data_IF_098688689738
#
_entry.id   IF_098688689738
#
_cell.length_a   1.000
_cell.length_b   1.000
_cell.length_c   1.000
_cell.angle_alpha   90.00
_cell.angle_beta   90.00
_cell.angle_gamma   90.00
#
_symmetry.space_group_name_H-M   'P 1'
#
loop_
_entity.id
_entity.type
_entity.pdbx_description
1 polymer ?
#
# COMPACT_ATOMS: atom_id res chain seq x y z
N UNK A 1 -12.11 9.29 29.51
CA UNK A 1 -13.00 8.66 28.13
C UNK A 1 -11.95 8.37 27.15
N UNK A 2 -12.09 7.54 26.50
CA UNK A 2 -11.70 7.85 24.73
C UNK A 2 -12.82 8.24 24.11
N UNK A 3 -12.26 9.76 23.57
CA UNK A 3 -13.36 10.32 22.66
C UNK A 3 -14.44 8.96 21.51
N UNK A 4 -15.12 9.19 21.22
CA UNK A 4 -15.59 7.99 20.69
C UNK A 4 -15.47 8.07 18.99
N UNK A 5 -15.19 7.22 18.34
CA UNK A 5 -14.28 6.80 17.25
C UNK A 5 -15.23 7.77 16.24
N UNK A 6 -14.29 8.90 15.13
CA UNK A 6 -14.74 9.29 14.01
C UNK A 6 -15.96 8.62 13.25
N UNK A 7 -17.19 8.79 12.58
CA UNK A 7 -17.60 8.61 11.99
C UNK A 7 -17.62 8.61 10.82
N UNK A 8 -18.24 7.68 9.43
CA UNK A 8 -17.75 7.49 8.32
C UNK A 8 -18.27 9.20 7.39
N UNK A 9 -19.49 10.29 8.34
CA UNK A 9 -19.71 11.11 7.25
C UNK A 9 -19.10 12.08 8.00
N UNK A 10 -18.49 12.32 9.46
CA UNK A 10 -17.58 12.96 9.78
C UNK A 10 -16.44 13.45 8.85
N UNK A 11 -15.92 12.13 8.41
CA UNK A 11 -14.85 12.24 8.00
C UNK A 11 -14.83 12.60 6.13
N UNK A 12 -16.10 12.10 5.88
CA UNK A 12 -16.57 12.46 4.46
C UNK A 12 -16.67 14.40 4.54
N UNK A 13 -16.79 14.85 5.45
CA UNK A 13 -16.85 16.52 5.36
C UNK A 13 -15.64 16.91 5.63
N UNK A 14 -14.46 16.29 5.57
CA UNK A 14 -13.44 16.90 4.95
C UNK A 14 -12.73 16.66 3.91
N UNK A 15 -13.79 15.94 3.22
CA UNK A 15 -12.94 15.38 1.60
C UNK A 15 -13.88 16.65 1.31
N UNK A 16 -13.32 17.98 0.55
CA UNK A 16 -14.19 18.65 -0.35
C UNK A 16 -14.77 18.38 -2.13
N UNK A 17 -13.85 17.44 -2.31
CA UNK A 17 -13.70 16.81 -3.92
C UNK A 17 -15.50 16.31 -4.31
N UNK A 18 -15.95 15.56 -2.75
CA UNK A 18 -16.98 14.60 -2.85
C UNK A 18 -18.11 15.50 -2.73
N UNK A 19 -18.09 16.89 -2.87
CA UNK A 19 -19.42 17.32 -3.25
C UNK A 19 -19.51 17.51 -4.65
N UNK A 20 -18.32 17.35 -5.85
CA UNK A 20 -18.22 17.70 -6.74
C UNK A 20 -18.31 16.41 -7.94
N UNK A 21 -17.93 15.17 -7.15
CA UNK A 21 -17.73 13.63 -7.58
C UNK A 21 -18.39 12.30 -6.61
N UNK A 22 -18.92 11.55 -7.45
CA UNK A 22 -18.91 10.20 -6.58
C UNK A 22 -18.07 9.55 -6.83
N UNK A 23 -16.88 9.69 -5.75
CA UNK A 23 -15.90 8.86 -5.89
C UNK A 23 -15.51 7.51 -5.30
N UNK A 24 -15.46 6.74 -6.57
CA UNK A 24 -16.08 5.10 -6.30
C UNK A 24 -14.35 4.77 -6.65
N UNK A 25 -13.65 5.74 -6.22
CA UNK A 25 -11.98 4.99 -7.39
C UNK A 25 -10.63 5.36 -6.10
N UNK A 26 -11.09 5.08 -4.35
CA UNK A 26 -10.16 4.37 -3.94
C UNK A 26 -8.82 3.48 -4.00
N UNK A 27 -9.05 2.39 -5.19
CA UNK A 27 -7.82 1.60 -5.44
C UNK A 27 -7.17 2.30 -6.23
N UNK A 28 -7.40 3.27 -6.75
CA UNK A 28 -6.30 3.92 -8.08
C UNK A 28 -5.87 5.39 -6.78
N UNK A 29 -6.47 5.95 -6.51
CA UNK A 29 -6.26 6.91 -5.53
C UNK A 29 -7.86 7.60 -4.57
N UNK A 30 -7.16 8.15 -3.89
CA UNK A 30 -8.36 8.97 -2.72
C UNK A 30 -8.73 10.24 -3.15
N UNK A 31 -9.10 11.31 -2.51
CA UNK A 31 -9.00 12.70 -2.90
C UNK A 31 -8.28 12.80 -1.14
N UNK A 32 -7.70 14.04 -1.62
CA UNK A 32 -6.71 14.42 -0.18
C UNK A 32 -7.79 15.06 0.73
N UNK A 33 -7.79 14.33 2.00
CA UNK A 33 -9.17 15.01 3.21
C UNK A 33 -7.89 16.42 4.02
N UNK A 34 -9.01 17.29 3.91
CA UNK A 34 -8.46 19.12 4.45
C UNK A 34 -7.61 19.04 5.90
N UNK A 35 -7.25 17.89 7.10
CA UNK A 35 -6.57 17.96 7.67
C UNK A 35 -5.19 17.72 7.20
N UNK A 36 -5.16 16.89 5.88
CA UNK A 36 -3.74 16.46 5.52
C UNK A 36 -3.28 17.48 4.35
N UNK A 37 -4.05 18.15 3.92
CA UNK A 37 -4.01 18.71 2.97
C UNK A 37 -3.50 20.58 4.03
N UNK A 38 -4.07 20.45 4.90
CA UNK A 38 -3.57 21.60 5.90
C UNK A 38 -2.29 20.94 6.59
N UNK A 39 -2.02 20.15 6.95
CA UNK A 39 -0.67 19.73 7.57
C UNK A 39 0.68 20.07 6.48
N UNK A 40 0.32 19.59 4.80
CA UNK A 40 1.25 19.83 3.85
C UNK A 40 1.44 21.75 3.63
N UNK A 41 0.05 22.08 3.76
CA UNK A 41 0.62 23.89 3.45
C UNK A 41 1.04 24.31 4.87
N UNK A 42 1.13 23.48 6.49
CA UNK A 42 1.91 24.36 6.72
C UNK A 42 3.45 23.77 6.90
N UNK A 43 3.75 22.86 6.73
CA UNK A 43 4.95 22.43 6.30
C UNK A 43 5.48 23.79 4.92
N UNK A 44 4.75 23.49 3.98
CA UNK A 44 5.49 24.17 2.90
C UNK A 44 5.41 26.05 3.23
N UNK A 45 4.84 26.35 3.89
CA UNK A 45 4.50 27.89 4.60
C UNK A 45 5.80 27.72 5.37
N UNK A 46 6.19 26.65 6.44
CA UNK A 46 7.50 26.77 7.56
C UNK A 46 8.93 26.91 6.24
N UNK A 47 8.65 26.26 5.31
CA UNK A 47 9.89 26.01 4.40
C UNK A 47 9.58 27.74 3.41
N UNK A 48 8.53 28.06 3.09
CA UNK A 48 8.67 29.73 2.72
C UNK A 48 9.54 30.55 3.52
N UNK A 49 8.61 30.34 5.28
CA UNK A 49 9.26 31.83 5.51
C UNK A 49 10.21 31.33 6.36
N UNK A 50 11.08 30.04 6.55
CA UNK A 50 11.87 30.08 7.90
C UNK A 50 12.85 29.10 6.79
N UNK A 51 12.83 28.90 5.44
CA UNK A 51 13.95 27.73 5.03
C UNK A 51 14.38 26.59 5.63
N UNK A 52 15.40 26.28 5.70
CA UNK A 52 16.06 25.37 6.30
C UNK A 52 16.37 25.13 7.64
N UNK A 53 15.98 26.42 8.50
CA UNK A 53 15.88 26.93 9.80
C UNK A 53 15.28 26.08 10.38
N UNK A 54 14.01 25.41 9.75
CA UNK A 54 12.64 24.65 10.56
C UNK A 54 13.34 23.31 10.21
N UNK A 55 14.84 22.68 9.99
CA UNK A 55 15.31 21.29 10.00
C UNK A 55 15.26 20.54 10.82
N UNK A 56 15.52 20.76 12.35
CA UNK A 56 15.78 20.10 13.28
C UNK A 56 14.12 19.80 13.94
N UNK A 57 13.14 20.75 13.45
CA UNK A 57 11.39 20.21 13.77
C UNK A 57 11.72 19.09 12.98
N UNK A 58 11.83 19.57 11.42
CA UNK A 58 10.86 18.28 10.31
C UNK A 58 11.60 16.88 11.13
N UNK A 59 12.92 16.67 10.80
CA UNK A 59 13.72 15.99 11.13
C UNK A 59 13.26 14.72 12.69
N UNK A 60 12.62 15.71 13.47
CA UNK A 60 12.08 15.33 14.75
C UNK A 60 10.68 14.86 14.02
N UNK A 61 9.80 15.22 13.40
CA UNK A 61 8.34 15.16 13.02
C UNK A 61 8.44 13.67 11.90
N UNK A 62 9.82 13.63 11.65
CA UNK A 62 9.88 12.21 10.87
C UNK A 62 9.94 11.15 11.52
N UNK A 63 10.58 11.13 12.30
CA UNK A 63 10.80 10.09 13.43
C UNK A 63 9.36 10.11 14.40
N UNK A 64 8.93 10.85 14.78
CA UNK A 64 7.43 10.76 15.19
C UNK A 64 6.21 10.21 14.12
N UNK A 65 6.19 10.56 12.99
CA UNK A 65 5.76 9.54 12.07
C UNK A 65 5.95 8.40 11.99
N UNK A 66 7.58 8.03 11.86
CA UNK A 66 7.83 6.70 11.44
C UNK A 66 7.05 5.92 13.26
N UNK A 67 7.50 6.56 14.20
CA UNK A 67 7.05 6.06 15.61
C UNK A 67 5.18 5.68 15.30
N UNK A 68 4.54 6.51 14.50
CA UNK A 68 3.36 6.62 14.38
C UNK A 68 2.73 5.59 13.46
N UNK A 69 3.57 5.43 12.74
CA UNK A 69 3.66 4.33 11.42
C UNK A 69 3.82 3.03 11.96
N UNK A 70 4.63 3.36 12.73
CA UNK A 70 5.16 1.79 14.13
C UNK A 70 4.25 0.97 14.78
N UNK A 71 3.00 2.56 15.11
CA UNK A 71 2.19 1.74 16.01
C UNK A 71 0.78 1.27 15.13
N UNK A 72 0.92 1.24 13.99
CA UNK A 72 -0.53 1.22 13.38
C UNK A 72 -0.20 0.32 12.67
N UNK A 73 1.00 -0.32 12.20
CA UNK A 73 1.25 -1.80 11.64
C UNK A 73 1.60 -2.50 12.91
N UNK A 74 1.73 -2.21 14.13
CA UNK A 74 2.69 -3.12 15.32
C UNK A 74 3.63 -3.78 15.34
N UNK A 75 4.88 -3.04 14.53
CA UNK A 75 6.22 -2.98 15.19
C UNK A 75 6.82 -1.91 15.44
N UNK A 76 8.61 -2.41 15.59
CA UNK A 76 9.32 -1.43 16.13
C UNK A 76 9.60 0.01 15.29
N UNK A 77 9.75 0.96 15.77
CA UNK A 77 10.28 2.00 14.42
C UNK A 77 11.52 1.96 13.74
N UNK A 78 12.67 0.95 14.16
CA UNK A 78 13.41 0.49 13.65
C UNK A 78 13.45 -0.53 12.01
N UNK A 79 12.25 -0.81 12.27
CA UNK A 79 11.93 -1.66 11.01
C UNK A 79 11.26 -1.02 10.03
N UNK A 80 11.37 0.21 10.27
CA UNK A 80 10.51 1.09 9.18
C UNK A 80 11.28 2.26 8.20
N UNK A 81 10.79 2.16 6.96
CA UNK A 81 11.90 2.83 6.05
C UNK A 81 10.54 3.33 5.39
N UNK A 82 10.62 5.10 5.10
CA UNK A 82 9.86 5.50 3.97
C UNK A 82 10.59 5.34 2.66
N UNK A 83 9.54 5.25 1.77
CA UNK A 83 9.73 5.12 0.28
C UNK A 83 9.17 5.73 -0.65
N UNK A 84 9.71 6.11 -2.01
CA UNK A 84 8.85 6.51 -2.95
C UNK A 84 7.48 6.27 -2.97
N UNK A 85 7.31 4.82 -3.53
CA UNK A 85 6.47 4.13 -4.09
C UNK A 85 6.72 2.35 -3.70
N UNK A 86 5.79 1.34 -3.68
CA UNK A 86 5.38 0.13 -3.81
C UNK A 86 6.59 -0.82 -4.03
N UNK A 87 6.89 0.03 -5.43
CA UNK A 87 7.81 -0.84 -6.57
C UNK A 87 9.37 -0.65 -5.95
N UNK A 88 9.10 0.31 -5.66
CA UNK A 88 11.17 1.02 -5.17
C UNK A 88 11.20 -0.62 -3.59
N UNK A 89 10.11 -0.53 -2.35
CA UNK A 89 9.81 -1.02 -1.49
C UNK A 89 10.57 -2.85 -1.85
N UNK A 90 9.87 -3.11 -3.13
CA UNK A 90 10.14 -4.94 -3.74
C UNK A 90 11.08 -4.28 -4.53
N UNK A 91 11.65 -3.75 -4.98
CA UNK A 91 13.53 -3.52 -5.40
C UNK A 91 14.22 -4.12 -4.06
N UNK A 92 13.82 -3.07 -3.20
CA UNK A 92 14.85 -3.51 -1.98
C UNK A 92 14.72 -4.61 -1.53
N UNK A 93 13.18 -5.78 -1.14
CA UNK A 93 13.14 -6.80 -0.69
C UNK A 93 13.92 -7.77 -1.85
N UNK A 94 13.87 -7.58 -2.77
CA UNK A 94 14.34 -8.23 -4.13
C UNK A 94 15.99 -8.69 -3.86
N UNK A 95 16.64 -7.71 -3.48
CA UNK A 95 18.01 -7.48 -3.08
C UNK A 95 18.03 -7.87 -1.84
N UNK A 96 17.29 -7.90 -1.03
CA UNK A 96 17.55 -8.92 0.78
C UNK A 96 17.73 -10.36 0.46
N UNK A 97 16.27 -10.41 -0.39
CA UNK A 97 16.10 -11.87 -0.55
C UNK A 97 16.78 -12.59 -1.41
N UNK A 98 18.10 -12.34 -2.63
CA UNK A 98 19.03 -12.61 -3.29
C UNK A 98 20.45 -12.41 -2.53
N UNK A 99 20.49 -11.95 -1.40
CA UNK A 99 21.42 -11.74 -0.39
C UNK A 99 21.92 -12.77 0.58
N UNK A 100 20.14 -13.65 0.97
CA UNK A 100 20.07 -15.32 1.31
C UNK A 100 19.76 -16.24 0.16
N UNK A 101 19.98 -15.97 -0.90
CA UNK A 101 20.24 -17.36 -1.78
C UNK A 101 18.95 -17.55 -1.88
N UNK A 102 18.09 -16.61 -2.09
CA UNK A 102 16.67 -16.88 -2.55
C UNK A 102 16.31 -16.88 -3.96
N UNK A 103 15.78 -17.50 -4.64
CA UNK A 103 16.02 -17.01 -6.30
C UNK A 103 14.68 -17.82 -7.12
N UNK A 104 13.79 -18.33 -6.54
CA UNK A 104 12.50 -18.24 -6.61
C UNK A 104 11.35 -17.85 -5.36
N UNK A 105 10.11 -16.85 -6.18
CA UNK A 105 9.34 -16.45 -5.25
C UNK A 105 7.80 -16.73 -5.83
N UNK A 106 7.13 -17.29 -4.92
CA UNK A 106 5.70 -18.06 -5.40
C UNK A 106 4.75 -16.78 -5.29
N UNK A 107 4.07 -16.55 -5.95
CA UNK A 107 2.92 -15.27 -5.85
C UNK A 107 1.60 -15.68 -6.68
N UNK A 108 0.66 -14.71 -6.95
CA UNK A 108 -0.67 -14.80 -7.39
C UNK A 108 -0.19 -14.56 -8.87
N UNK A 109 -0.93 -14.78 -10.00
CA UNK A 109 -0.48 -14.82 -11.61
C UNK A 109 -0.85 -13.28 -11.26
N UNK A 110 -2.43 -12.52 -10.64
CA UNK A 110 -2.95 -11.28 -10.91
C UNK A 110 -2.03 -10.00 -9.95
N UNK A 111 -0.81 -10.39 -9.52
CA UNK A 111 -0.33 -9.20 -9.26
C UNK A 111 -0.05 -7.80 -9.64
N UNK A 112 -0.30 -6.78 -9.10
CA UNK A 112 0.00 -5.57 -9.40
C UNK A 112 1.49 -5.62 -9.98
N UNK A 113 2.27 -4.88 -10.99
CA UNK A 113 3.26 -5.30 -11.25
C UNK A 113 4.34 -4.47 -10.47
N UNK A 114 3.68 -3.92 -9.30
CA UNK A 114 4.90 -3.53 -8.36
C UNK A 114 5.14 -4.23 -7.47
N UNK A 115 4.66 -5.65 -7.17
CA UNK A 115 5.32 -6.09 -6.64
C UNK A 115 6.17 -7.43 -7.71
N UNK A 116 5.52 -7.13 -9.15
CA UNK A 116 6.15 -8.58 -9.80
C UNK A 116 7.30 -7.94 -10.32
N UNK A 117 7.46 -6.67 -11.13
CA UNK A 117 8.39 -6.37 -12.15
C UNK A 117 9.85 -6.23 -11.11
N UNK A 118 9.96 -5.10 -10.00
CA UNK A 118 10.86 -5.13 -9.32
C UNK A 118 11.92 -6.37 -8.78
N UNK A 119 11.08 -7.66 -8.71
CA UNK A 119 11.61 -8.86 -8.48
C UNK A 119 12.17 -9.68 -9.74
N UNK A 120 11.32 -9.15 -10.70
CA UNK A 120 12.39 -10.34 -12.09
C UNK A 120 12.75 -8.98 -12.44
N UNK A 121 13.30 -7.78 -12.55
CA UNK A 121 14.05 -6.95 -12.80
C UNK A 121 15.61 -7.57 -12.01
N UNK A 122 15.50 -8.01 -10.57
CA UNK A 122 16.44 -8.25 -9.62
C UNK A 122 16.85 -9.73 -9.98
N UNK A 123 16.10 -10.21 -11.17
CA UNK A 123 16.61 -11.89 -11.38
C UNK A 123 16.02 -12.76 -10.62
N UNK A 124 14.95 -12.76 -9.78
CA UNK A 124 14.40 -13.53 -9.19
C UNK A 124 13.45 -14.27 -10.28
N UNK A 125 12.84 -15.49 -9.89
CA UNK A 125 12.01 -16.27 -10.67
C UNK A 125 10.82 -16.38 -9.89
N UNK A 126 9.81 -15.91 -10.78
CA UNK A 126 8.31 -16.02 -10.26
C UNK A 126 7.45 -16.84 -10.41
N UNK A 127 6.70 -17.84 -9.75
CA UNK A 127 5.79 -18.74 -9.89
C UNK A 127 4.16 -18.36 -9.35
N UNK A 128 3.51 -18.50 -10.67
CA UNK A 128 2.01 -18.33 -10.51
C UNK A 128 1.29 -19.10 -9.96
N UNK A 129 0.11 -18.56 -8.92
CA UNK A 129 -0.64 -19.23 -8.90
C UNK A 129 -1.90 -18.51 -9.23
N UNK A 130 -2.84 -19.59 -9.62
CA UNK A 130 -4.24 -19.12 -10.35
C UNK A 130 -5.26 -18.66 -9.39
N UNK A 131 -6.01 -17.98 -9.82
CA UNK A 131 -7.04 -17.90 -9.07
C UNK A 131 -8.16 -18.99 -9.83
N UNK A 132 -8.82 -19.43 -9.07
CA UNK A 132 -9.52 -20.07 -9.24
C UNK A 132 -10.96 -19.73 -10.08
N UNK A 133 -12.08 -20.30 -11.35
CA UNK A 133 -13.06 -19.62 -11.37
C UNK A 133 -14.16 -18.76 -10.86
N UNK A 134 -13.74 -19.44 -9.42
CA UNK A 134 -15.00 -18.97 -8.68
C UNK A 134 -14.50 -17.38 -7.81
N UNK A 135 -12.77 -16.85 -8.33
CA UNK A 135 -12.09 -15.76 -8.02
C UNK A 135 -11.16 -15.99 -6.69
N UNK A 136 -11.51 -17.57 -5.62
CA UNK A 136 -10.58 -17.52 -5.12
C UNK A 136 -9.62 -18.04 -5.28
N UNK A 137 -8.43 -18.07 -3.91
CA UNK A 137 -7.34 -18.49 -4.45
C UNK A 137 -6.95 -19.24 -3.01
N UNK A 138 -7.28 -20.87 -2.86
CA UNK A 138 -7.35 -21.08 -1.69
C UNK A 138 -5.60 -21.53 -1.02
N UNK A 139 -5.23 -22.03 0.21
CA UNK A 139 -3.86 -21.92 0.55
C UNK A 139 -3.80 -23.56 -0.02
N UNK A 140 -4.54 -24.37 -0.32
CA UNK A 140 -3.93 -25.44 -1.19
C UNK A 140 -3.28 -25.61 -2.60
N UNK A 141 -4.08 -23.96 -3.04
CA UNK A 141 -3.24 -23.91 -4.08
C UNK A 141 -1.71 -23.26 -4.30
N UNK A 142 -1.39 -22.84 -3.03
CA UNK A 142 -0.54 -22.12 -2.60
C UNK A 142 0.35 -23.25 -2.27
N UNK A 143 -0.11 -24.17 -1.35
CA UNK A 143 1.11 -25.35 -1.33
C UNK A 143 1.30 -26.44 -2.38
N UNK A 144 0.32 -26.56 -3.22
CA UNK A 144 0.75 -27.61 -4.72
C UNK A 144 1.56 -26.57 -5.42
N UNK A 145 1.82 -25.26 -5.66
CA UNK A 145 2.49 -24.66 -6.38
C UNK A 145 4.22 -24.70 -5.61
N UNK A 146 4.57 -24.87 -4.25
CA UNK A 146 5.36 -25.07 -4.32
C UNK A 146 6.58 -25.62 -5.04
N UNK A 147 8.05 -25.35 -5.02
CA UNK A 147 9.25 -26.30 -5.28
C UNK A 147 10.19 -26.16 -4.28
N UNK A 148 10.78 -27.22 -4.53
CA UNK A 148 12.20 -27.24 -3.68
C UNK A 148 13.26 -25.83 -3.80
N UNK A 149 12.89 -24.70 -4.85
CA UNK A 149 13.44 -23.51 -5.42
C UNK A 149 12.61 -22.78 -4.66
N UNK A 150 11.22 -22.63 -4.15
CA UNK A 150 10.85 -22.02 -3.61
C UNK A 150 11.22 -21.36 -2.15
N UNK A 151 11.70 -20.23 -2.04
CA UNK A 151 12.22 -19.77 -0.86
C UNK A 151 11.19 -18.22 -0.15
N UNK A 152 10.15 -17.93 -1.04
CA UNK A 152 9.37 -17.04 -0.63
C UNK A 152 8.19 -16.94 -1.15
N UNK A 153 7.59 -16.27 -0.17
CA UNK A 153 5.63 -15.85 -0.83
C UNK A 153 5.48 -14.38 -1.01
N UNK A 154 5.21 -14.07 -1.68
CA UNK A 154 4.50 -12.51 -2.27
C UNK A 154 3.33 -12.11 -2.47
N UNK A 155 2.34 -11.68 -1.75
CA UNK A 155 0.96 -11.42 -2.40
C UNK A 155 0.55 -10.23 -1.67
N UNK A 156 -0.53 -9.45 -2.63
CA UNK A 156 -1.27 -8.40 -2.42
C UNK A 156 -2.36 -9.17 -1.09
N UNK A 157 -2.48 -8.04 0.50
CA UNK A 157 -3.39 -8.25 1.12
C UNK A 157 -4.54 -8.15 0.35
N UNK A 158 -5.04 -6.84 -1.09
CA UNK A 158 -6.30 -7.33 -1.10
C UNK A 158 -5.77 -7.11 -2.84
N UNK A 159 -6.11 -7.92 -3.70
CA UNK A 159 -5.90 -7.81 -5.42
C UNK A 159 -6.41 -7.16 -6.12
N UNK A 160 -5.64 -5.89 -6.21
CA UNK A 160 -6.21 -4.94 -7.58
C UNK A 160 -7.11 -5.06 -8.46
N UNK A 161 -7.10 -6.05 -9.13
CA UNK A 161 -8.05 -6.50 -10.18
C UNK A 161 -9.18 -7.02 -10.26
N UNK A 162 -9.14 -7.83 -8.76
CA UNK A 162 -10.25 -8.57 -8.44
C UNK A 162 -11.16 -8.18 -7.28
N UNK A 163 -10.60 -7.44 -5.92
CA UNK A 163 -10.79 -7.29 -5.19
C UNK A 163 -10.73 -8.26 -3.98
N UNK A 164 -10.17 -9.29 -4.15
CA UNK A 164 -9.85 -10.53 -3.86
C UNK A 164 -9.19 -9.91 -2.54
N UNK A 165 -9.48 -10.47 -0.96
CA UNK A 165 -8.92 -10.45 0.07
C UNK A 165 -8.54 -11.75 0.50
N UNK A 166 -7.02 -11.74 0.25
CA UNK A 166 -6.41 -12.70 0.84
C UNK A 166 -5.97 -13.49 2.28
N UNK A 167 -6.28 -14.60 2.59
CA UNK A 167 -6.15 -15.02 3.99
C UNK A 167 -4.81 -15.15 4.24
N UNK A 168 -4.08 -13.77 4.73
CA UNK A 168 -2.71 -13.28 5.06
C UNK A 168 -2.28 -14.63 5.70
N UNK A 169 -3.47 -15.13 7.27
CA UNK A 169 -2.78 -15.79 8.08
C UNK A 169 -2.88 -16.91 7.58
N UNK A 170 -3.26 -17.70 6.28
CA UNK A 170 -3.26 -19.24 5.78
C UNK A 170 -1.48 -19.19 5.34
N UNK A 171 -1.83 -18.29 4.51
CA UNK A 171 -0.01 -17.67 4.15
C UNK A 171 0.94 -17.43 5.32
N UNK A 172 0.66 -17.09 6.35
CA UNK A 172 1.87 -17.11 7.27
C UNK A 172 2.43 -18.39 7.50
N UNK A 173 0.66 -19.28 7.78
CA UNK A 173 1.12 -20.43 8.35
C UNK A 173 2.46 -21.08 7.80
N UNK A 174 1.50 -21.04 6.42
CA UNK A 174 2.27 -21.89 5.53
C UNK A 174 3.94 -21.74 5.31
N UNK A 175 4.39 -20.21 5.16
CA UNK A 175 5.29 -19.75 5.15
C UNK A 175 6.41 -20.29 6.11
N UNK A 176 6.07 -20.23 7.06
CA UNK A 176 6.20 -20.69 8.63
C UNK A 176 7.00 -21.84 8.77
N UNK A 177 5.79 -22.74 8.33
CA UNK A 177 6.21 -24.19 8.44
C UNK A 177 6.85 -25.08 7.24
N UNK A 178 7.25 -24.09 6.21
CA UNK A 178 7.91 -24.31 5.45
C UNK A 178 9.11 -22.99 5.38
N UNK A 179 10.11 -22.86 6.07
CA UNK A 179 10.69 -21.82 6.46
C UNK A 179 11.12 -21.30 4.98
N UNK A 180 9.72 -20.57 4.44
CA UNK A 180 9.30 -19.52 3.27
C UNK A 180 9.60 -18.12 4.01
N UNK A 181 10.28 -17.22 3.16
CA UNK A 181 9.54 -15.71 3.34
C UNK A 181 9.01 -15.10 3.16
N UNK A 182 7.93 -14.59 4.13
CA UNK A 182 6.42 -14.09 3.98
C UNK A 182 6.20 -12.48 3.58
N UNK A 183 6.22 -11.93 2.29
CA UNK A 183 5.89 -10.57 1.57
C UNK A 183 4.71 -10.01 1.73
N UNK A 184 4.05 -8.91 2.29
CA UNK A 184 3.11 -8.53 2.05
C UNK A 184 2.94 -7.33 1.00
N UNK A 185 2.37 -7.29 -0.15
CA UNK A 185 1.95 -6.28 -0.74
C UNK A 185 1.31 -5.35 -0.18
N UNK A 186 0.71 -3.90 0.81
CA UNK A 186 -0.16 -3.34 1.33
C UNK A 186 -0.80 -2.31 0.74
N UNK A 187 -0.53 -2.15 -0.81
CA UNK A 187 -1.01 -0.96 -1.66
C UNK A 187 -2.09 -0.66 -1.51
N UNK A 188 -3.35 -2.20 -1.45
CA UNK A 188 -4.59 -1.95 -1.36
C UNK A 188 -5.11 -2.09 -0.13
N UNK A 189 -3.84 -2.73 0.68
CA UNK A 189 -4.36 -2.72 2.33
C UNK A 189 -4.30 -1.98 3.54
N UNK A 190 -3.73 -1.05 3.29
CA UNK A 190 -3.62 -0.32 4.37
C UNK A 190 -4.43 0.88 4.45
N UNK A 191 -4.38 1.19 5.38
CA UNK A 191 -5.81 2.25 6.07
C UNK A 191 -7.13 1.58 5.74
N UNK A 192 -7.04 0.35 4.49
CA UNK A 192 -8.44 -0.64 4.18
C UNK A 192 -9.02 -1.55 4.79
N UNK A 193 -8.02 -2.52 5.46
CA UNK A 193 -7.38 -3.86 6.24
C UNK A 193 -7.10 -3.63 7.25
N UNK A 194 -7.11 -4.18 8.46
CA UNK A 194 -6.36 -4.47 9.71
C UNK A 194 -5.31 -5.20 9.29
N UNK A 195 -3.90 -4.80 9.69
CA UNK A 195 -2.70 -4.68 9.11
C UNK A 195 -1.85 -5.11 11.16
N UNK A 196 -1.10 -5.93 10.77
CA UNK A 196 -0.25 -6.35 12.10
C UNK A 196 0.84 -7.28 11.64
N UNK A 197 1.90 -6.51 11.46
CA UNK A 197 2.67 -7.41 10.93
C UNK A 197 3.66 -7.94 11.72
N UNK A 198 2.96 -8.07 13.22
CA UNK A 198 3.96 -9.22 13.90
C UNK A 198 2.94 -10.47 14.17
N UNK A 199 1.72 -10.06 13.88
CA UNK A 199 0.62 -11.40 14.23
C UNK A 199 0.48 -11.94 12.60
N UNK A 200 0.79 -11.32 11.75
CA UNK A 200 0.94 -12.45 10.84
C UNK A 200 2.71 -12.71 10.10
N UNK A 201 3.28 -13.02 11.30
CA UNK A 201 4.82 -12.97 11.58
C UNK A 201 5.53 -12.46 9.92
N UNK A 202 4.89 -11.25 9.19
CA UNK A 202 5.31 -11.07 8.16
C UNK A 202 7.08 -10.50 8.10
N UNK A 203 7.86 -10.99 6.89
CA UNK A 203 9.16 -10.43 6.99
C UNK A 203 9.22 -9.46 6.28
N UNK A 204 8.38 -8.47 5.42
CA UNK A 204 8.41 -7.91 4.70
C UNK A 204 7.25 -7.03 4.06
N UNK A 205 6.76 -5.71 4.67
CA UNK A 205 5.69 -5.10 3.85
C UNK A 205 5.83 -3.97 2.91
N UNK A 206 5.28 -3.59 1.66
CA UNK A 206 5.47 -2.53 1.11
C UNK A 206 4.28 -1.92 0.50
N UNK A 207 3.58 -0.81 1.07
CA UNK A 207 3.10 0.17 0.33
C UNK A 207 3.03 1.43 -0.10
N UNK A 208 1.70 2.18 -0.21
CA UNK A 208 2.22 3.75 -0.86
C UNK A 208 1.14 4.58 0.21
N UNK A 209 1.04 5.83 -0.14
CA UNK A 209 0.08 6.37 0.64
C UNK A 209 -0.95 7.01 0.21
N UNK A 210 -0.92 7.04 -1.08
CA UNK A 210 -2.00 7.76 -1.85
C UNK A 210 -3.30 7.53 -2.14
N UNK A 211 -3.28 6.07 -1.88
CA UNK A 211 -4.50 5.55 -2.06
C UNK A 211 -5.61 5.15 -0.85
N UNK A 212 -5.52 3.97 -0.37
CA UNK A 212 -6.46 3.97 1.13
C UNK A 212 -5.95 4.76 2.38
N UNK A 213 -4.84 5.28 2.37
CA UNK A 213 -4.33 6.10 3.26
C UNK A 213 -4.78 7.77 3.11
N UNK A 214 -5.11 8.10 1.81
CA UNK A 214 -5.47 9.13 1.76
C UNK A 214 -4.53 10.17 1.60
N UNK A 215 -3.25 10.12 1.94
CA UNK A 215 -1.93 10.85 1.96
C UNK A 215 -1.18 11.33 0.78
N UNK A 216 -1.99 11.42 -0.27
CA UNK A 216 -0.99 12.11 -1.56
C UNK A 216 -0.42 11.14 -2.00
N UNK A 217 0.26 11.61 -3.30
CA UNK A 217 1.19 10.62 -3.84
C UNK A 217 2.96 11.08 -3.08
N UNK A 218 4.05 10.21 -3.77
CA UNK A 218 5.22 10.20 -3.62
C UNK A 218 5.67 10.35 -2.36
N UNK A 219 4.77 9.07 -1.92
CA UNK A 219 5.30 8.70 -0.27
C UNK A 219 5.21 7.32 -0.30
N UNK A 220 5.64 6.45 -0.15
CA UNK A 220 5.36 4.69 0.68
C UNK A 220 6.25 4.51 1.62
N UNK A 221 5.63 3.40 2.43
CA UNK A 221 6.71 2.57 3.54
C UNK A 221 7.09 1.30 2.96
N UNK A 222 7.88 0.92 3.74
CA UNK A 222 8.61 -0.24 4.22
C UNK A 222 9.32 -0.71 5.12
N UNK A 223 8.49 -1.91 5.23
CA UNK A 223 8.64 -2.67 6.76
C UNK A 223 9.97 -3.66 6.72
N UNK A 224 10.87 -4.26 7.11
CA UNK A 224 11.53 -4.98 6.97
C UNK A 224 11.44 -5.85 8.27
N UNK A 225 11.62 -6.85 8.68
CA UNK A 225 11.75 -7.43 10.02
C UNK A 225 13.00 -7.64 10.81
N UNK A 226 13.31 -7.06 11.67
CA UNK A 226 14.48 -7.13 12.43
C UNK A 226 15.88 -8.11 12.10
N UNK A 227 15.39 -9.59 12.03
CA UNK A 227 15.92 -10.38 11.46
C UNK A 227 16.70 -10.15 10.12
N UNK A 228 16.00 -9.67 9.29
CA UNK A 228 16.21 -9.08 7.82
C UNK A 228 17.68 -8.58 8.13
N UNK A 229 17.39 -7.11 8.74
CA UNK A 229 18.18 -6.08 8.85
C UNK A 229 19.49 -6.34 9.88
N UNK A 230 19.74 -7.17 10.38
CA UNK A 230 20.91 -8.11 11.35
C UNK A 230 21.41 -9.36 10.37
N UNK A 231 20.99 -9.54 9.52
CA UNK A 231 21.79 -11.01 8.91
C UNK A 231 21.95 -10.47 7.15
N UNK A 232 21.70 -9.23 6.90
CA UNK A 232 21.77 -8.91 5.42
C UNK A 232 22.55 -7.13 5.16
N UNK A 233 23.18 -7.54 4.56
CA UNK A 233 23.98 -5.98 4.18
C UNK A 233 22.85 -5.10 3.66
N UNK A 234 22.44 -3.80 3.58
CA UNK A 234 21.72 -3.05 2.81
C UNK A 234 22.06 -2.76 1.31
N UNK A 235 20.86 -3.09 0.49
CA UNK A 235 21.89 -3.10 -0.60
C UNK A 235 22.08 -1.62 -1.61
N UNK A 236 21.61 -0.81 -0.64
CA UNK A 236 22.17 0.05 -1.15
C UNK A 236 22.21 1.63 0.11
N UNK A 237 23.27 2.39 0.23
CA UNK A 237 23.12 3.52 0.85
C UNK A 237 23.61 5.13 0.58
N UNK A 238 23.45 5.72 1.67
CA UNK A 238 23.73 7.53 1.03
C UNK A 238 23.92 7.97 2.45
N UNK A 239 24.27 9.43 2.58
CA UNK A 239 24.20 10.05 3.70
C UNK A 239 23.57 9.92 5.13
N UNK A 240 22.65 10.14 4.58
CA UNK A 240 21.60 9.67 5.98
C UNK A 240 21.74 7.74 6.38
N UNK A 241 22.28 7.29 5.67
CA UNK A 241 23.00 5.70 6.25
C UNK A 241 23.52 5.36 7.08
N UNK A 242 24.50 6.33 7.33
CA UNK A 242 25.40 6.63 8.96
C UNK A 242 24.85 7.26 10.09
N UNK A 243 25.69 6.62 10.88
CA UNK A 243 25.17 6.90 12.23
C UNK A 243 24.99 8.09 12.37
N UNK A 244 24.42 8.78 13.29
CA UNK A 244 24.03 10.26 13.69
C UNK A 244 25.11 11.20 14.27
N UNK A 245 25.94 9.91 14.94
CA UNK A 245 27.76 10.89 15.52
C UNK A 245 28.42 10.98 14.37
N UNK A 246 28.63 10.49 12.98
CA UNK A 246 29.23 10.38 11.80
C UNK A 246 28.43 11.70 10.98
N UNK A 247 27.12 11.85 11.04
CA UNK A 247 26.14 12.66 9.79
C UNK A 247 26.81 13.89 10.10
N UNK A 248 27.22 14.80 8.92
CA UNK A 248 27.85 16.08 9.15
C UNK A 248 29.10 16.85 9.76
N UNK A 249 29.96 15.59 10.41
CA UNK A 249 30.87 16.14 10.82
C UNK A 249 32.30 15.10 10.69
N UNK A 250 31.68 13.94 10.80
CA UNK A 250 32.66 13.01 10.00
C UNK A 250 32.54 12.10 8.84
N UNK A 251 31.67 12.38 7.80
CA UNK A 251 31.76 12.02 6.54
C UNK A 251 32.16 12.98 5.72
N UNK A 252 33.11 14.13 5.69
CA UNK A 252 34.47 14.80 5.52
C UNK A 252 35.96 13.42 6.37
N UNK A 253 35.60 13.51 6.70
CA UNK A 253 36.77 12.23 7.52
C UNK A 253 36.42 10.94 7.04
N UNK A 254 35.09 10.17 7.52
CA UNK A 254 34.98 8.81 5.87
C UNK A 254 35.88 9.08 5.02
N UNK A 255 35.69 9.90 4.36
CA UNK A 255 36.39 10.21 3.06
C UNK A 255 37.61 10.51 2.99
N UNK A 256 38.38 10.88 3.68
CA UNK A 256 39.70 11.25 3.70
C UNK A 256 40.47 9.79 4.36
N UNK A 257 41.01 9.17 2.99
CA UNK A 257 42.47 8.39 3.23
C UNK A 257 43.45 9.14 3.35
N UNK A 258 44.28 8.21 3.97
CA UNK A 258 45.90 8.74 4.07
C UNK A 258 46.39 8.39 2.57
N UNK A 259 45.83 7.80 1.71
CA UNK A 259 46.29 7.17 0.78
C UNK A 259 46.22 8.41 -0.07
N UNK A 260 46.92 9.00 -1.21
CA UNK A 260 46.60 10.22 -2.29
C UNK A 260 45.97 10.04 -3.63
N UNK A 261 45.30 8.71 -3.53
CA UNK A 261 44.84 8.01 -4.57
C UNK A 261 43.27 7.53 -4.28
N UNK A 262 42.95 7.59 -3.40
CA UNK A 262 41.57 6.96 -2.77
C UNK A 262 40.64 7.21 -2.01
N UNK A 263 39.07 7.15 -2.10
CA UNK A 263 38.64 7.38 -1.09
C UNK A 263 37.92 5.57 -0.34
N UNK A 264 38.42 5.62 0.58
CA UNK A 264 37.90 4.52 1.60
C UNK A 264 36.77 4.44 2.35
N UNK A 265 35.83 4.13 2.49
CA UNK A 265 34.59 3.78 3.30
C UNK A 265 35.29 3.33 4.72
N UNK A 266 36.58 2.87 4.57
CA UNK A 266 36.91 2.09 6.02
C UNK A 266 36.60 2.96 7.71
N UNK A 267 36.16 2.49 8.46
CA UNK A 267 35.78 3.20 9.41
C UNK A 267 34.37 3.50 9.41
N UNK A 268 33.88 3.80 8.56
CA UNK A 268 32.29 4.64 8.54
C UNK A 268 31.28 3.69 9.04
N UNK A 269 30.40 4.04 10.03
CA UNK A 269 29.50 3.31 10.74
C UNK A 269 28.19 3.30 10.27
N UNK A 270 27.71 2.30 9.55
CA UNK A 270 26.24 2.00 8.71
C UNK A 270 25.17 1.45 10.02
N UNK A 271 24.44 2.80 9.62
CA UNK A 271 22.90 1.89 10.27
C UNK A 271 22.87 0.71 10.26
N UNK A 272 22.05 -0.01 11.05
CA UNK A 272 21.23 -1.61 10.73
C UNK A 272 20.21 -1.62 10.99
N UNK A 273 19.77 -0.21 10.92
CA UNK A 273 17.96 -0.22 10.81
C UNK A 273 17.27 0.46 9.59
N UNK A 274 16.26 -0.21 9.08
CA UNK A 274 15.16 -0.02 8.06
C UNK A 274 15.74 1.65 7.80
N UNK A 275 15.36 2.66 8.30
CA UNK A 275 15.45 3.77 7.94
C UNK A 275 16.84 4.22 7.18
N UNK A 276 18.25 3.63 7.34
CA UNK A 276 19.26 3.57 6.44
C UNK A 276 19.41 3.21 5.05
N UNK A 277 17.65 2.79 4.60
CA UNK A 277 17.14 2.42 3.29
C UNK A 277 16.79 3.58 2.80
N UNK A 278 16.93 4.65 3.65
CA UNK A 278 16.03 6.45 2.93
C UNK A 278 17.41 6.66 2.65
N UNK A 279 18.50 6.86 2.84
CA UNK A 279 19.63 7.31 1.79
C UNK A 279 19.65 8.74 2.02
N UNK A 280 18.67 9.61 1.84
CA UNK A 280 18.54 11.17 1.50
C UNK A 280 17.44 11.76 2.17
N UNK A 281 17.15 13.16 2.42
CA UNK A 281 16.21 13.68 2.71
C UNK A 281 14.65 13.33 2.44
N UNK A 282 14.24 12.61 1.24
CA UNK A 282 13.08 12.05 1.24
C UNK A 282 11.80 13.01 0.91
N UNK A 283 10.59 12.58 0.85
CA UNK A 283 9.47 13.59 0.19
C UNK A 283 9.16 13.94 1.79
N UNK A 284 9.64 15.29 2.71
CA UNK A 284 9.48 15.69 3.75
C UNK A 284 7.69 16.23 3.73
N UNK A 285 7.03 16.85 2.65
CA UNK A 285 5.58 16.83 2.11
C UNK A 285 4.27 15.84 2.34
N UNK A 286 5.10 14.66 1.65
CA UNK A 286 4.83 13.39 2.12
C UNK A 286 4.86 12.85 3.58
N UNK A 287 5.58 13.13 4.49
CA UNK A 287 5.62 12.70 5.35
C UNK A 287 4.80 13.21 6.52
N UNK A 288 4.39 14.69 6.60
CA UNK A 288 3.42 15.19 7.26
C UNK A 288 1.93 15.27 6.28
N UNK A 289 2.06 14.73 5.26
CA UNK A 289 0.79 14.30 5.13
C UNK A 289 0.32 12.91 5.19
N UNK A 290 1.49 11.94 5.14
CA UNK A 290 1.19 10.62 6.09
C UNK A 290 0.91 10.67 7.35
N UNK A 291 1.17 11.72 8.45
CA UNK A 291 1.12 11.35 9.99
C UNK A 291 -0.81 11.58 10.07
N UNK A 292 -0.62 13.54 9.39
CA UNK A 292 -2.20 13.55 9.65
C UNK A 292 -3.08 12.54 9.06
N UNK A 293 -2.69 11.82 8.48
CA UNK A 293 -3.70 10.28 7.29
C UNK A 293 -3.66 9.86 8.47
N UNK A 294 -2.44 9.05 9.11
CA UNK A 294 -2.80 8.29 10.05
C UNK A 294 -3.71 8.67 11.23
N UNK A 295 -3.72 10.12 11.55
CA UNK A 295 -4.48 10.20 12.48
C UNK A 295 -6.01 9.91 12.34
N UNK A 296 -6.16 10.38 11.09
CA UNK A 296 -7.40 10.29 10.72
C UNK A 296 -8.18 8.48 10.60
N UNK A 297 -7.10 8.24 10.00
CA UNK A 297 -7.29 6.34 10.39
C UNK A 297 -7.58 6.03 11.73
N UNK A 298 -6.78 5.92 12.89
CA UNK A 298 -6.60 5.90 14.14
C UNK A 298 -8.00 6.41 14.80
N UNK A 299 -8.55 8.00 14.21
CA UNK A 299 -9.87 8.44 14.71
C UNK A 299 -11.20 7.69 14.49
N UNK A 300 -11.03 6.85 13.15
CA UNK A 300 -12.11 5.64 12.73
C UNK A 300 -12.35 4.38 12.66
N UNK A 301 -10.75 4.38 12.87
CA UNK A 301 -10.49 2.91 13.08
C UNK A 301 -10.57 1.97 11.24
N UNK A 302 -9.49 1.12 11.67
CA UNK A 302 -9.28 0.73 10.30
C UNK A 302 -10.31 -0.40 10.14
N UNK A 303 -10.60 -1.35 11.00
CA UNK A 303 -11.56 -2.51 11.26
C UNK A 303 -12.96 -1.87 11.26
N UNK A 304 -13.74 -0.58 11.47
CA UNK A 304 -14.77 0.34 10.80
C UNK A 304 -14.33 0.94 9.41
N UNK A 305 -13.40 1.02 9.34
CA UNK A 305 -13.58 1.30 7.83
C UNK A 305 -13.55 0.06 6.80
N UNK A 306 -13.42 -0.97 7.27
CA UNK A 306 -13.24 -2.39 6.05
C UNK A 306 -15.08 -2.93 6.31
N UNK A 307 -15.24 -2.72 7.74
CA UNK A 307 -16.97 -3.11 8.00
C UNK A 307 -18.00 -2.16 6.67
N UNK A 308 -17.83 -1.00 6.78
CA UNK A 308 -18.49 0.07 6.21
C UNK A 308 -18.27 -0.42 4.83
N UNK A 309 -16.68 -0.29 4.32
CA UNK A 309 -16.56 -0.69 2.89
C UNK A 309 -17.37 -1.71 2.37
N UNK A 310 -17.42 -2.93 3.09
CA UNK A 310 -17.64 -4.08 2.69
C UNK A 310 -19.96 -4.21 2.87
N UNK A 311 -20.13 -3.26 3.74
CA UNK A 311 -21.70 -3.28 3.93
C UNK A 311 -21.91 -2.35 2.57
N UNK A 312 -21.39 -1.24 2.02
CA UNK A 312 -21.56 -0.68 0.92
C UNK A 312 -21.19 -1.82 -0.49
N UNK A 313 -20.21 -2.78 -0.58
CA UNK A 313 -20.09 -3.88 -1.23
C UNK A 313 -21.09 -4.74 -1.39
N UNK A 314 -21.66 -5.01 -0.32
CA UNK A 314 -23.08 -5.55 -0.12
C UNK A 314 -24.25 -5.05 -1.21
N UNK A 315 -24.48 -4.28 -0.73
CA UNK A 315 -25.63 -2.89 -1.62
C UNK A 315 -25.16 -3.10 -2.90
N UNK A 316 -23.59 -2.80 -2.97
CA UNK A 316 -23.69 -2.59 -4.91
C UNK A 316 -23.51 -3.90 -5.47
N UNK A 317 -22.63 -4.26 -5.04
CA UNK A 317 -22.91 -6.29 -6.06
C UNK A 317 -24.39 -6.89 -5.77
N UNK A 318 -25.06 -6.53 -4.96
CA UNK A 318 -27.02 -7.17 -5.07
C UNK A 318 -27.57 -6.17 -6.12
N UNK A 319 -27.44 -4.87 -6.00
CA UNK A 319 -27.74 -4.03 -7.29
C UNK A 319 -27.34 -4.33 -8.79
N UNK A 320 -26.02 -4.67 -9.22
CA UNK A 320 -25.44 -4.86 -9.68
C UNK A 320 -26.25 -6.35 -10.62
N UNK A 321 -26.16 -7.83 -9.62
CA UNK A 321 -26.71 -8.56 -9.86
C UNK A 321 -28.19 -8.40 -10.87
N UNK A 322 -28.87 -7.82 -10.16
CA UNK A 322 -30.20 -7.69 -10.34
C UNK A 322 -30.23 -6.90 -11.52
N UNK A 323 -29.10 -5.93 -12.11
CA UNK A 323 -29.05 -5.67 -13.25
C UNK A 323 -28.17 -7.04 -14.77
N UNK A 324 -27.64 -8.11 -14.16
CA UNK A 324 -26.90 -9.15 -14.89
C UNK A 324 -25.47 -9.14 -14.94
N UNK A 325 -25.23 -8.08 -13.97
CA UNK A 325 -23.81 -8.00 -13.52
C UNK A 325 -23.29 -9.07 -12.52
N UNK A 326 -22.18 -9.93 -13.27
CA UNK A 326 -21.57 -10.76 -12.52
C UNK A 326 -20.26 -10.53 -11.56
N UNK A 327 -20.10 -9.91 -10.28
CA UNK A 327 -18.27 -9.52 -9.54
C UNK A 327 -17.83 -10.77 -10.12
N UNK A 328 -16.60 -10.10 -10.11
CA UNK A 328 -15.31 -11.43 -10.32
C UNK A 328 -15.06 -12.36 -9.08
N UNK A 329 -15.60 -11.61 -8.04
CA UNK A 329 -14.84 -12.27 -6.44
C UNK A 329 -15.95 -12.75 -5.75
N UNK A 330 -16.13 -13.82 -5.08
CA UNK A 330 -17.28 -14.30 -4.54
C UNK A 330 -17.80 -13.07 -3.15
N UNK A 331 -18.50 -13.15 -2.45
CA UNK A 331 -19.33 -12.82 -1.63
C UNK A 331 -19.15 -12.89 -0.36
N UNK A 332 -18.37 -13.86 -0.16
CA UNK A 332 -17.98 -14.49 1.09
C UNK A 332 -16.94 -13.43 1.89
N UNK A 333 -18.03 -12.85 3.17
CA UNK A 333 -17.18 -11.50 4.31
C UNK A 333 -15.82 -11.59 4.31
N UNK A 334 -15.70 -12.87 4.43
CA UNK A 334 -13.72 -13.19 4.73
C UNK A 334 -12.92 -12.58 3.19
N UNK A 335 -13.58 -12.44 2.26
CA UNK A 335 -13.20 -12.06 0.59
C UNK A 335 -12.97 -10.87 0.38
N UNK A 336 -14.41 -10.77 1.02
CA UNK A 336 -14.59 -9.30 0.74
C UNK A 336 -13.34 -7.92 0.87
N UNK A 337 -13.21 -7.07 0.04
CA UNK A 337 -12.88 -6.03 0.56
C UNK A 337 -13.84 -4.78 -0.11
N UNK A 338 -13.04 -3.73 -0.24
CA UNK A 338 -13.81 -2.34 -0.85
C UNK A 338 -13.85 -2.24 -2.18
N UNK A 339 -13.39 -3.44 -2.77
CA UNK A 339 -13.19 -3.28 -4.59
C UNK A 339 -14.18 -4.59 -4.78
N UNK A 340 -14.77 -3.91 -5.99
CA UNK A 340 -15.62 -4.67 -6.55
C UNK A 340 -15.23 -4.83 -8.30
N UNK A 341 -15.26 -5.39 -9.02
CA UNK A 341 -14.80 -5.66 -10.81
C UNK A 341 -15.92 -6.38 -10.94
N UNK A 342 -16.30 -5.79 -12.38
CA UNK A 342 -17.66 -6.53 -12.70
C UNK A 342 -17.26 -6.23 -14.82
N UNK A 343 -17.39 -7.90 -15.27
CA UNK A 343 -16.93 -7.25 -16.94
C UNK A 343 -18.23 -6.64 -17.77
N UNK A 344 -17.89 -5.72 -18.40
CA UNK A 344 -18.98 -4.97 -19.30
C UNK A 344 -18.81 -5.29 -20.77
N UNK A 345 -20.07 -5.36 -21.73
CA UNK A 345 -20.06 -6.40 -22.65
C UNK A 345 -19.62 -4.65 -23.75
N UNK A 346 -18.82 -4.79 -24.98
CA UNK A 346 -19.08 -4.29 -26.45
C UNK A 346 -18.22 -2.62 -26.09
N UNK A 347 -17.55 -2.33 -24.86
CA UNK A 347 -17.27 -0.69 -25.17
C UNK A 347 -16.07 -0.96 -25.12
N UNK A 348 -14.78 -0.07 -25.14
CA UNK A 348 -13.88 -0.45 -24.91
C UNK A 348 -13.94 0.46 -23.08
N UNK A 349 -13.28 0.07 -22.27
CA UNK A 349 -13.31 0.03 -20.92
C UNK A 349 -12.93 2.24 -20.61
N UNK A 350 -11.90 2.52 -21.12
CA UNK A 350 -11.73 3.60 -20.90
C UNK A 350 -12.97 4.61 -21.86
N UNK A 351 -13.95 4.16 -22.65
CA UNK A 351 -14.55 4.80 -23.06
C UNK A 351 -15.96 4.54 -21.92
N UNK A 352 -16.54 3.70 -21.60
CA UNK A 352 -17.87 3.50 -20.14
C UNK A 352 -16.80 4.85 -19.12
N UNK A 353 -15.41 4.78 -18.98
CA UNK A 353 -15.26 5.44 -17.79
C UNK A 353 -15.16 6.77 -17.71
N UNK A 354 -14.93 7.06 -19.63
CA UNK A 354 -15.31 8.84 -19.78
C UNK A 354 -16.44 9.05 -19.77
N UNK A 355 -17.39 8.37 -19.73
CA UNK A 355 -19.01 8.80 -20.06
C UNK A 355 -19.19 8.49 -18.41
N UNK A 356 -19.15 7.75 -17.73
CA UNK A 356 -18.91 7.82 -16.22
C UNK A 356 -18.90 9.31 -15.69
N UNK A 357 -17.65 9.68 -15.48
CA UNK A 357 -16.85 10.90 -15.40
C UNK A 357 -17.44 11.94 -15.84
N UNK A 358 -18.10 11.86 -16.92
CA UNK A 358 -19.29 12.79 -17.15
C UNK A 358 -20.41 13.16 -16.06
N UNK A 359 -20.95 11.94 -15.95
CA UNK A 359 -21.86 11.43 -14.84
C UNK A 359 -21.83 12.08 -13.41
N UNK A 360 -20.16 12.53 -13.33
CA UNK A 360 -19.43 13.03 -12.07
C UNK A 360 -18.95 11.58 -11.26
N UNK A 361 -18.80 10.48 -12.04
CA UNK A 361 -19.18 9.34 -11.37
C UNK A 361 -17.18 8.72 -11.71
N UNK A 362 -16.52 8.72 -10.65
CA UNK A 362 -14.99 8.25 -10.72
C UNK A 362 -14.90 7.25 -10.28
N UNK A 363 -14.87 6.28 -11.75
CA UNK A 363 -14.17 5.13 -11.18
C UNK A 363 -13.00 4.33 -12.27
N UNK A 364 -12.60 3.14 -12.22
CA UNK A 364 -11.51 2.77 -12.99
C UNK A 364 -11.42 1.10 -14.10
N UNK A 365 -11.03 1.31 -15.00
CA UNK A 365 -11.19 -0.08 -15.37
C UNK A 365 -9.46 -0.95 -15.13
N UNK A 366 -9.98 -2.31 -14.76
CA UNK A 366 -8.72 -2.93 -14.72
C UNK A 366 -9.10 -4.58 -14.63
N UNK A 367 -8.45 -5.50 -15.23
CA UNK A 367 -8.78 -6.99 -15.81
C UNK A 367 -9.96 -7.48 -16.74
N UNK A 368 -10.60 -5.92 -17.82
CA UNK A 368 -11.12 -6.07 -18.46
C UNK A 368 -12.62 -5.88 -18.04
N UNK A 369 -12.58 -5.54 -16.70
CA UNK A 369 -13.88 -4.91 -16.03
C UNK A 369 -13.89 -3.49 -15.65
N UNK A 370 -14.92 -3.08 -14.99
CA UNK A 370 -15.45 -1.69 -14.83
C UNK A 370 -14.78 -2.17 -13.17
N UNK A 371 -13.87 -1.45 -12.25
CA UNK A 371 -13.61 -1.57 -10.78
C UNK A 371 -14.08 -0.11 -10.33
N UNK A 372 -15.20 -0.70 -9.46
CA UNK A 372 -15.47 0.26 -8.00
C UNK A 372 -15.24 -0.09 -6.77
N UNK A 373 -14.60 0.99 -6.36
CA UNK A 373 -13.67 1.36 -4.89
C UNK A 373 -14.68 1.70 -4.02
N UNK A 374 -15.23 1.23 -2.94
CA UNK A 374 -15.87 1.97 -1.89
C UNK A 374 -14.99 2.35 -0.68
N UNK A 375 -14.79 3.56 -0.35
CA UNK A 375 -14.18 3.82 0.89
C UNK A 375 -15.28 4.20 1.83
N UNK A 376 -14.20 4.29 3.16
CA UNK A 376 -15.35 4.78 4.73
C UNK A 376 -15.81 6.10 4.37
N UNK A 377 -15.50 6.68 3.61
CA UNK A 377 -16.00 8.22 3.69
C UNK A 377 -17.04 8.35 2.06
N UNK A 378 -17.59 7.15 1.62
CA UNK A 378 -18.72 6.87 0.48
C UNK A 378 -19.79 6.42 1.69
N UNK A 379 -21.15 7.15 1.04
CA UNK A 379 -22.67 6.31 1.50
C UNK A 379 -23.37 5.62 0.59
N UNK A 380 -24.05 5.41 0.80
CA UNK A 380 -24.95 4.42 0.04
C UNK A 380 -25.74 5.34 -1.35
N UNK A 381 -25.92 6.35 -1.13
CA UNK A 381 -26.43 7.68 -2.20
C UNK A 381 -25.37 7.57 -3.40
N UNK A 382 -23.65 7.31 -2.89
CA UNK A 382 -22.98 7.20 -4.31
C UNK A 382 -22.78 5.76 -5.03
N UNK A 383 -23.44 4.72 -3.88
CA UNK A 383 -23.85 3.51 -4.62
C UNK A 383 -24.89 3.80 -5.48
N UNK A 384 -26.18 4.27 -5.27
CA UNK A 384 -26.99 4.75 -6.32
C UNK A 384 -26.56 4.94 -7.06
N UNK A 385 -25.95 6.31 -7.15
CA UNK A 385 -25.91 7.56 -8.47
C UNK A 385 -24.86 6.22 -9.41
N UNK A 386 -23.98 5.68 -8.79
CA UNK A 386 -23.63 5.11 -10.22
C UNK A 386 -24.32 4.29 -10.75
N UNK A 387 -24.75 3.43 -9.47
CA UNK A 387 -26.59 2.24 -10.76
C UNK A 387 -26.91 3.08 -11.35
N UNK A 388 -27.67 4.50 -10.89
CA UNK A 388 -28.34 5.09 -11.95
C UNK A 388 -27.72 5.57 -13.28
N UNK A 389 -26.23 6.18 -13.06
CA UNK A 389 -25.46 6.42 -14.24
C UNK A 389 -25.32 5.19 -15.07
N UNK A 390 -24.94 4.16 -14.63
CA UNK A 390 -25.13 2.80 -15.46
C UNK A 390 -26.23 2.54 -16.09
N UNK A 391 -27.29 2.98 -15.23
CA UNK A 391 -28.99 2.36 -16.24
C UNK A 391 -28.86 3.66 -17.22
N UNK A 392 -28.71 5.12 -16.85
CA UNK A 392 -29.15 5.80 -17.99
C UNK A 392 -27.96 5.95 -19.29
N UNK A 393 -27.04 5.37 -18.84
CA UNK A 393 -25.81 5.18 -19.95
C UNK A 393 -25.75 3.96 -20.82
N UNK A 394 -27.20 2.60 -20.43
CA UNK A 394 -27.20 1.47 -20.96
C UNK A 394 -26.03 0.92 -21.11
N UNK A 395 -25.10 1.16 -20.17
CA UNK A 395 -24.11 0.02 -19.94
C UNK A 395 -24.14 -1.03 -19.73
N UNK A 396 -23.66 -2.47 -20.26
CA UNK A 396 -24.39 -3.67 -20.05
C UNK A 396 -23.55 -4.63 -19.44
N UNK A 397 -23.63 -5.89 -18.53
CA UNK A 397 -22.97 -6.42 -18.18
C UNK A 397 -22.16 -7.52 -19.21
N UNK A 398 -20.66 -7.89 -19.70
CA UNK A 398 -20.92 -8.69 -20.44
C UNK A 398 -21.47 -10.35 -20.65
N UNK A 399 -21.97 -11.01 -21.82
CA UNK A 399 -22.36 -12.14 -21.34
C UNK A 399 -21.39 -12.88 -21.11
N UNK A 400 -22.19 -14.04 -20.02
CA UNK A 400 -21.83 -15.42 -19.02
C UNK A 400 -21.40 -15.97 -20.47
#
# INVERSE_FOLDING_TARGET
>A
MMAPPMTPRELRSHLPALSGFTWLNAAASSPTPQPVFDAMNRFLRDTLERGDVGYPSWAKAKDETRAHLARFLNCTPSELAFTQSTSFGFHVIGQLLKQRGITEVLTLECEFPSTTLPLLFDGLTLRGVRLRPDGTAPIEDFEAALTKHTGAIAVSAVQFGTGLRVDLHAISKLCHSRDLAFIVNAAQGIGHVPLDVTALHADFLAATSHKWLMAGYGTGMLFVKKAWLESTQLPFGGWLSVEPSEQFQSWVHATRTDDAHGFTATGTKFRTEASALEAGGGSWVGLVALDAALTLHEAVGVANTLAHAQSLQTLLRTELRKRGFVPTTPDARETLSGICVVPVQGAPMDAVRALLREEKVSTTARAGGLRISTHVYNEEEDVLRLLSAIDRLGIRPAGV
#
